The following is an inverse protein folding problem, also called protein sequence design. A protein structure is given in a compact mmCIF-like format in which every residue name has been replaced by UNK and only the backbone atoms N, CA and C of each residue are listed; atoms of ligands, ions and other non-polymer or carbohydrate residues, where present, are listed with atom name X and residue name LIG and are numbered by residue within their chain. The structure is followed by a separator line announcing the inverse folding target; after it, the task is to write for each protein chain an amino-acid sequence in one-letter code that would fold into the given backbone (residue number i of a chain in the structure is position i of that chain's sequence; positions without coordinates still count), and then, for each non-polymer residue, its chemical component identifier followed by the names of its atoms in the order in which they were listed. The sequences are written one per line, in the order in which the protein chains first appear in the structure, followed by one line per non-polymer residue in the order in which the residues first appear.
data_IF_054018685999
#
_entry.id   IF_054018685999
#
_cell.length_a   1.000
_cell.length_b   1.000
_cell.length_c   1.000
_cell.angle_alpha   90.00
_cell.angle_beta   90.00
_cell.angle_gamma   90.00
#
_symmetry.space_group_name_H-M   'P 1'
#
loop_
_entity.id
_entity.type
_entity.pdbx_description
1 polymer ?
#
# COMPACT_ATOMS: atom_id res chain seq x y z
N UNK A 1 -0.99 -7.46 -11.87
CA UNK A 1 -1.72 -7.68 -13.09
C UNK A 1 -3.46 -7.29 -12.45
N UNK A 2 -4.26 -7.05 -13.31
CA UNK A 2 -5.99 -6.35 -12.45
C UNK A 2 -7.18 -7.23 -13.35
N UNK A 3 -7.78 -6.91 -12.65
CA UNK A 3 -9.26 -7.75 -13.05
C UNK A 3 -10.28 -6.45 -12.85
N UNK A 4 -9.74 -5.58 -14.01
CA UNK A 4 -11.31 -4.53 -14.53
C UNK A 4 -12.08 -5.05 -15.15
N UNK A 5 -13.16 -4.40 -15.52
CA UNK A 5 -14.84 -4.49 -15.86
C UNK A 5 -14.05 -4.40 -17.31
N UNK A 6 -13.84 -5.68 -18.02
CA UNK A 6 -13.92 -5.63 -19.84
C UNK A 6 -14.52 -4.46 -20.87
N UNK A 7 -14.31 -3.65 -21.27
CA UNK A 7 -15.11 -2.94 -22.22
C UNK A 7 -16.02 -3.63 -23.13
N UNK A 8 -17.08 -3.48 -23.65
CA UNK A 8 -18.27 -3.80 -24.82
C UNK A 8 -17.65 -2.89 -25.75
N UNK A 9 -18.19 -3.35 -27.38
CA UNK A 9 -18.85 -2.90 -28.08
C UNK A 9 -19.58 -1.77 -27.75
N UNK A 10 -20.50 -1.84 -26.95
CA UNK A 10 -21.67 -0.55 -26.61
C UNK A 10 -21.50 -0.11 -25.21
N UNK A 11 -20.49 -0.51 -24.42
CA UNK A 11 -20.49 0.41 -23.19
C UNK A 11 -18.87 0.01 -23.14
N UNK A 12 -17.99 1.22 -22.11
CA UNK A 12 -16.69 1.64 -21.62
C UNK A 12 -16.32 1.05 -20.73
N UNK A 13 -15.38 0.55 -20.05
CA UNK A 13 -14.50 0.00 -18.78
C UNK A 13 -14.35 1.81 -18.29
N UNK A 14 -15.14 1.91 -17.15
CA UNK A 14 -15.18 2.58 -16.16
C UNK A 14 -14.80 2.52 -15.02
N UNK A 15 -13.61 2.50 -14.27
CA UNK A 15 -12.91 2.39 -13.25
C UNK A 15 -13.28 3.22 -11.80
N UNK A 16 -13.64 2.26 -10.76
CA UNK A 16 -13.67 2.91 -9.46
C UNK A 16 -12.49 3.71 -9.15
N UNK A 17 -12.42 4.62 -7.95
CA UNK A 17 -11.30 5.40 -7.60
C UNK A 17 -10.40 4.33 -7.13
N UNK A 18 -11.01 2.95 -6.31
CA UNK A 18 -10.30 1.70 -5.77
C UNK A 18 -9.53 1.24 -6.53
N UNK A 19 -9.87 0.76 -7.54
CA UNK A 19 -9.52 0.42 -8.80
C UNK A 19 -8.20 1.04 -9.80
N UNK A 20 -8.41 2.43 -9.47
CA UNK A 20 -7.48 3.53 -9.89
C UNK A 20 -6.45 3.58 -8.94
N UNK A 21 -6.55 3.15 -7.40
CA UNK A 21 -5.34 3.38 -6.46
C UNK A 21 -4.32 1.86 -6.66
N UNK A 22 -5.08 0.44 -7.03
CA UNK A 22 -4.71 -0.73 -7.30
C UNK A 22 -4.41 -0.26 -8.63
N UNK A 23 -4.49 0.11 -9.47
CA UNK A 23 -3.51 0.23 -10.53
C UNK A 23 -2.33 0.67 -10.47
N UNK A 24 -1.85 2.03 -10.25
CA UNK A 24 -0.93 3.05 -9.23
C UNK A 24 -0.58 2.20 -8.75
N UNK A 25 -0.48 1.25 -7.83
CA UNK A 25 0.35 0.52 -6.70
C UNK A 25 0.98 -0.33 -7.78
N UNK A 26 0.20 -1.82 -8.63
CA UNK A 26 0.23 -2.38 -9.29
C UNK A 26 1.53 -1.67 -10.11
N UNK A 27 1.52 -0.70 -10.95
CA UNK A 27 2.33 0.13 -11.79
C UNK A 27 3.64 0.21 -10.95
N UNK A 28 3.78 0.71 -9.68
CA UNK A 28 4.47 1.28 -8.67
C UNK A 28 5.60 -0.22 -8.75
N UNK A 29 4.99 -1.77 -8.26
CA UNK A 29 6.07 -2.74 -8.63
C UNK A 29 6.50 -2.55 -10.15
N UNK A 30 5.17 -2.73 -11.55
CA UNK A 30 6.48 -2.40 -12.41
C UNK A 30 7.30 -1.38 -12.53
N UNK A 31 7.13 -0.23 -12.12
CA UNK A 31 7.96 0.92 -12.16
C UNK A 31 9.30 0.24 -11.47
N UNK A 32 8.98 -0.56 -10.40
CA UNK A 32 10.34 -0.98 -9.48
C UNK A 32 10.86 -1.80 -10.68
N UNK A 33 10.57 -2.90 -10.95
CA UNK A 33 10.91 -3.69 -12.18
C UNK A 33 11.49 -2.94 -12.96
N UNK A 34 11.37 -2.20 -13.80
CA UNK A 34 11.43 -1.68 -15.27
C UNK A 34 12.81 -0.50 -14.62
N UNK A 35 12.60 -0.30 -13.67
CA UNK A 35 13.58 0.86 -13.64
C UNK A 35 15.49 0.02 -12.07
N UNK A 36 14.96 -0.94 -11.86
CA UNK A 36 15.60 -1.85 -11.28
C UNK A 36 16.76 -2.48 -11.92
N UNK A 37 18.28 -1.42 -10.88
CA UNK A 37 19.69 -1.92 -11.90
C UNK A 37 19.73 -2.39 -11.05
N UNK A 38 21.21 -3.74 -11.42
CA UNK A 38 22.01 -5.21 -10.61
C UNK A 38 22.86 -5.66 -11.63
N UNK A 39 23.91 -6.11 -11.10
CA UNK A 39 25.12 -7.03 -11.33
C UNK A 39 24.85 -8.58 -11.00
N UNK A 40 24.37 -8.66 -10.08
CA UNK A 40 23.66 -10.18 -10.20
C UNK A 40 22.19 -10.02 -9.57
N UNK A 41 21.28 -10.93 -10.32
CA UNK A 41 20.16 -11.01 -10.67
C UNK A 41 19.59 -11.17 -9.31
N UNK A 42 19.75 -12.08 -7.93
CA UNK A 42 19.53 -12.20 -6.96
C UNK A 42 19.61 -10.68 -5.82
N UNK A 43 20.18 -10.03 -6.35
CA UNK A 43 20.23 -8.75 -5.43
C UNK A 43 19.53 -7.79 -7.00
N UNK A 44 19.55 -7.69 -7.95
CA UNK A 44 18.80 -6.81 -8.61
C UNK A 44 16.98 -6.65 -8.46
N UNK A 45 17.14 -5.85 -9.30
CA UNK A 45 15.35 -5.65 -9.84
C UNK A 45 14.45 -5.55 -8.14
N UNK A 46 13.28 -6.45 -8.21
CA UNK A 46 12.46 -6.55 -7.22
C UNK A 46 13.07 -7.63 -6.13
N UNK A 47 14.12 -7.90 -6.28
CA UNK A 47 14.73 -8.77 -4.95
C UNK A 47 15.24 -8.40 -3.69
N UNK A 48 14.35 -7.14 -3.44
CA UNK A 48 14.55 -6.76 -1.83
C UNK A 48 13.75 -7.40 -0.94
N UNK A 49 13.77 -6.82 0.19
CA UNK A 49 13.22 -7.09 1.66
C UNK A 49 11.48 -7.35 1.50
N UNK A 50 10.76 -8.22 1.68
CA UNK A 50 9.39 -8.43 1.61
C UNK A 50 8.74 -6.70 2.40
N UNK A 51 9.56 -6.29 3.69
CA UNK A 51 9.13 -5.73 4.61
C UNK A 51 9.02 -3.94 3.79
N UNK A 52 9.88 -4.00 2.48
CA UNK A 52 10.71 -2.45 1.82
C UNK A 52 9.82 -3.12 0.15
N UNK A 53 9.35 -3.77 -0.19
CA UNK A 53 8.86 -4.07 -1.63
C UNK A 53 7.28 -3.05 -2.22
N UNK A 54 6.60 -3.36 -1.12
CA UNK A 54 5.56 -2.73 -0.97
C UNK A 54 6.03 -0.84 -1.07
N UNK A 55 6.95 -0.10 -0.51
CA UNK A 55 7.06 1.22 -0.79
C UNK A 55 6.87 1.65 -2.02
N UNK A 56 8.21 1.12 -3.02
CA UNK A 56 7.29 1.59 -4.55
C UNK A 56 5.97 1.35 -4.77
N UNK A 57 5.12 0.53 -4.40
CA UNK A 57 3.73 0.37 -4.97
C UNK A 57 2.88 1.28 -4.33
N UNK A 58 2.62 1.55 -2.69
CA UNK A 58 2.23 2.47 -1.95
C UNK A 58 2.31 3.28 -2.06
N UNK A 59 3.42 4.14 -2.29
CA UNK A 59 3.98 5.51 -2.65
C UNK A 59 3.06 5.89 -4.13
N UNK A 60 2.92 5.27 -4.93
CA UNK A 60 2.04 5.27 -6.36
C UNK A 60 0.94 5.59 -5.96
N UNK A 61 -0.10 5.43 -4.81
CA UNK A 61 -1.04 5.02 -4.72
C UNK A 61 -1.65 6.58 -4.21
N UNK A 62 -0.88 7.22 -4.09
CA UNK A 62 -0.79 8.95 -3.20
C UNK A 62 -0.96 10.20 -4.39
N UNK A 63 -0.70 10.08 -5.66
CA UNK A 63 -1.25 10.38 -6.58
C UNK A 63 -2.91 10.36 -7.39
N UNK A 64 -3.21 9.56 -6.85
CA UNK A 64 -4.77 9.22 -7.01
C UNK A 64 -5.46 10.05 -6.28
N UNK A 65 -5.37 11.32 -5.63
CA UNK A 65 -5.41 12.09 -4.61
C UNK A 65 -5.24 13.20 -5.16
N UNK A 66 -4.32 13.72 -5.85
CA UNK A 66 -3.63 14.88 -6.00
C UNK A 66 -3.97 15.55 -7.22
N UNK A 67 -4.85 16.74 -7.07
CA UNK A 67 -5.53 17.52 -8.22
C UNK A 67 -5.05 17.22 -9.87
N UNK A 68 -3.86 17.68 -9.87
CA UNK A 68 -3.30 17.95 -11.10
C UNK A 68 -3.13 16.65 -11.83
N UNK A 69 -2.49 15.54 -10.93
CA UNK A 69 -2.59 14.47 -11.77
C UNK A 69 -3.64 13.98 -12.49
N UNK A 70 -4.71 14.02 -11.20
CA UNK A 70 -6.41 13.74 -11.87
C UNK A 70 -6.49 14.21 -13.15
N UNK A 71 -7.02 15.67 -12.84
CA UNK A 71 -7.10 16.97 -13.96
C UNK A 71 -6.12 16.29 -15.44
N UNK A 72 -4.92 15.61 -15.29
CA UNK A 72 -4.51 15.44 -16.46
C UNK A 72 -5.10 14.30 -17.21
N UNK A 73 -5.85 13.38 -16.92
CA UNK A 73 -6.70 12.13 -17.73
C UNK A 73 -7.87 12.10 -17.47
N UNK A 74 -8.25 12.52 -15.89
CA UNK A 74 -9.62 12.24 -15.78
C UNK A 74 -10.79 13.30 -16.41
N UNK A 75 -11.10 12.36 -17.51
CA UNK A 75 -12.03 13.03 -18.37
C UNK A 75 -13.85 12.04 -18.70
N UNK A 76 -14.73 13.10 -18.36
CA UNK A 76 -16.03 12.65 -18.55
C UNK A 76 -15.83 11.83 -20.11
N UNK A 77 -16.62 10.29 -20.05
CA UNK A 77 -16.10 9.52 -21.21
C UNK A 77 -16.84 9.82 -22.30
N UNK A 78 -17.96 10.49 -22.27
CA UNK A 78 -19.45 11.18 -23.30
C UNK A 78 -19.04 12.78 -23.67
N UNK A 79 -18.64 13.11 -22.87
CA UNK A 79 -17.82 14.83 -23.14
C UNK A 79 -17.00 15.82 -23.22
N UNK A 80 -15.80 14.76 -22.82
CA UNK A 80 -14.43 15.21 -22.51
C UNK A 80 -14.00 16.09 -21.35
N UNK A 81 -14.99 16.62 -20.78
CA UNK A 81 -15.12 17.38 -19.88
C UNK A 81 -14.17 16.98 -18.78
N UNK A 82 -12.66 17.97 -18.05
CA UNK A 82 -12.31 17.28 -17.25
C UNK A 82 -12.71 16.95 -15.49
N UNK A 83 -12.50 16.41 -14.63
CA UNK A 83 -13.06 16.02 -13.62
C UNK A 83 -12.78 17.66 -12.46
N UNK A 84 -13.85 18.04 -12.14
CA UNK A 84 -13.71 19.32 -11.36
C UNK A 84 -13.52 19.63 -10.73
N UNK A 85 -12.54 20.57 -10.05
CA UNK A 85 -12.02 20.63 -8.32
C UNK A 85 -12.87 20.11 -7.67
N UNK A 86 -14.11 20.26 -7.16
CA UNK A 86 -15.05 20.25 -6.26
C UNK A 86 -14.99 18.46 -6.44
N UNK A 87 -15.27 17.76 -7.47
CA UNK A 87 -15.27 16.42 -7.01
C UNK A 87 -14.14 15.77 -7.02
N UNK A 88 -12.79 16.08 -7.19
CA UNK A 88 -11.30 15.75 -6.26
C UNK A 88 -11.42 16.43 -4.98
N UNK A 89 -12.39 17.39 -4.29
CA UNK A 89 -11.77 17.85 -3.37
C UNK A 89 -13.31 17.25 -2.27
N UNK A 90 -14.11 16.17 -2.72
CA UNK A 90 -14.99 15.50 -2.24
C UNK A 90 -14.14 13.79 -1.96
N UNK A 91 -13.16 13.28 -3.08
CA UNK A 91 -12.53 12.33 -2.93
C UNK A 91 -11.63 12.31 -1.90
N UNK A 92 -10.85 13.41 -2.00
CA UNK A 92 -10.04 14.26 -1.39
C UNK A 92 -10.69 13.86 0.31
N UNK A 93 -11.25 14.61 0.84
CA UNK A 93 -12.26 14.44 1.66
C UNK A 93 -12.89 13.34 2.38
N UNK A 94 -13.16 12.10 1.64
CA UNK A 94 -13.62 11.08 1.83
C UNK A 94 -12.49 9.85 2.08
N UNK A 95 -11.14 10.45 1.82
CA UNK A 95 -10.34 9.55 1.78
C UNK A 95 -10.13 8.73 3.01
N UNK A 96 -9.95 9.42 3.95
CA UNK A 96 -9.85 9.08 5.70
C UNK A 96 -10.88 8.31 6.20
N UNK A 97 -12.29 7.73 5.58
CA UNK A 97 -13.68 7.79 5.81
C UNK A 97 -13.12 5.97 6.13
N UNK A 98 -14.03 5.72 7.55
CA UNK A 98 -13.19 4.46 8.12
C UNK A 98 -11.73 4.54 8.54
N UNK A 99 -11.06 5.40 8.25
CA UNK A 99 -9.37 5.03 8.44
C UNK A 99 -9.50 4.08 9.38
N UNK A 100 -9.62 4.09 10.44
CA UNK A 100 -9.29 3.39 12.33
C UNK A 100 -10.08 2.11 11.59
N UNK A 101 -10.88 1.61 10.85
CA UNK A 101 -11.49 0.73 10.99
C UNK A 101 -10.60 0.03 10.05
N UNK A 102 -9.83 -0.04 8.70
CA UNK A 102 -9.49 -0.21 7.67
C UNK A 102 -7.85 -0.86 8.79
N UNK A 103 -7.18 0.26 9.37
CA UNK A 103 -6.00 -0.27 10.60
C UNK A 103 -6.30 -1.04 10.92
N UNK A 104 -7.02 -1.09 11.80
CA UNK A 104 -7.37 -2.75 12.78
C UNK A 104 -7.38 -3.67 11.92
N UNK A 105 -8.54 -3.75 10.88
CA UNK A 105 -8.21 -4.87 9.62
C UNK A 105 -7.23 -5.50 9.43
N UNK A 106 -5.76 -4.33 8.96
CA UNK A 106 -4.83 -4.46 8.90
C UNK A 106 -4.04 -5.12 9.45
N UNK A 107 -4.22 -4.28 10.86
CA UNK A 107 -3.74 -5.25 12.23
C UNK A 107 -4.00 -6.89 12.10
N UNK A 108 -5.05 -7.11 11.90
CA UNK A 108 -5.95 -8.24 12.00
C UNK A 108 -5.01 -9.29 11.15
N UNK A 109 -5.05 -8.68 10.10
CA UNK A 109 -4.53 -9.48 9.21
C UNK A 109 -2.70 -10.13 9.66
N UNK A 110 -1.92 -9.12 9.97
CA UNK A 110 -1.04 -9.20 10.24
C UNK A 110 -0.77 -10.28 11.57
N UNK A 111 -1.52 -10.27 12.77
CA UNK A 111 -1.51 -10.78 13.99
C UNK A 111 -2.06 -12.30 13.93
N UNK A 112 -2.79 -12.34 12.58
CA UNK A 112 -3.68 -13.65 12.25
C UNK A 112 -2.11 -14.82 11.61
N UNK A 113 -1.13 -13.92 10.77
CA UNK A 113 -0.31 -13.82 9.73
C UNK A 113 0.73 -14.55 11.66
N UNK A 114 0.87 -13.57 12.17
CA UNK A 114 2.08 -14.12 12.86
C UNK A 114 1.58 -15.58 14.03
N UNK A 115 0.36 -15.22 14.38
CA UNK A 115 -0.03 -16.39 15.38
C UNK A 115 0.11 -17.84 14.33
N UNK A 116 -0.10 -17.93 13.40
CA UNK A 116 -0.15 -18.97 12.31
C UNK A 116 1.48 -19.20 12.00
N UNK A 117 2.47 -18.37 12.12
CA UNK A 117 3.76 -18.22 12.26
C UNK A 117 4.91 -18.80 13.32
N UNK A 118 4.07 -18.47 14.52
CA UNK A 118 4.87 -18.65 15.72
C UNK A 118 4.63 -20.23 16.67
N UNK A 119 5.47 -20.64 16.97
CA UNK A 119 5.01 -22.39 17.11
C UNK A 119 5.16 -22.50 18.77
N UNK A 120 5.00 -21.23 19.79
CA UNK A 120 4.29 -21.36 21.03
C UNK A 120 2.97 -21.06 20.74
N UNK A 121 2.36 -20.41 19.39
CA UNK A 121 0.85 -19.61 19.43
C UNK A 121 0.14 -21.01 18.91
N UNK A 122 0.85 -21.72 17.81
CA UNK A 122 0.80 -22.98 16.67
C UNK A 122 -0.10 -24.38 17.80
N UNK A 123 -1.63 -24.55 17.94
CA UNK A 123 -2.08 -25.24 18.55
C UNK A 123 -2.56 -26.18 17.73
N UNK A 124 -2.95 -27.76 18.31
CA UNK A 124 -3.87 -28.56 17.29
C UNK A 124 -5.09 -28.46 17.68
N UNK A 125 -5.52 -27.24 17.28
CA UNK A 125 -7.08 -26.63 17.32
C UNK A 125 -7.47 -27.33 15.89
N UNK A 126 -8.94 -26.86 15.92
CA UNK A 126 -9.26 -26.63 14.78
C UNK A 126 -8.98 -25.23 14.00
N UNK A 127 -8.91 -24.69 12.75
CA UNK A 127 -9.00 -23.38 12.22
C UNK A 127 -9.80 -22.42 12.87
N UNK A 128 -10.79 -22.45 13.12
CA UNK A 128 -11.79 -21.40 13.25
C UNK A 128 -11.13 -20.89 15.05
N UNK A 129 -11.66 -22.04 15.81
CA UNK A 129 -11.29 -21.73 16.87
C UNK A 129 -9.83 -21.59 17.33
N UNK A 130 -8.99 -21.36 15.93
CA UNK A 130 -7.45 -21.05 16.21
C UNK A 130 -7.53 -19.51 15.98
N UNK A 131 -8.19 -19.30 14.76
CA UNK A 131 -8.28 -18.16 14.33
C UNK A 131 -8.93 -16.82 15.42
N UNK A 132 -10.19 -17.30 15.85
CA UNK A 132 -10.97 -16.56 17.04
C UNK A 132 -10.10 -16.51 18.35
N UNK A 133 -9.17 -17.19 18.59
CA UNK A 133 -8.71 -16.85 19.53
C UNK A 133 -6.97 -16.19 19.49
N UNK A 134 -6.66 -16.07 18.47
CA UNK A 134 -5.85 -14.96 17.89
C UNK A 134 -6.37 -13.82 17.76
N UNK A 135 -7.44 -13.50 16.92
CA UNK A 135 -8.08 -12.03 16.76
C UNK A 135 -9.03 -11.37 17.51
N UNK A 136 -8.58 -12.61 19.25
CA UNK A 136 -9.94 -12.03 19.63
C UNK A 136 -9.49 -10.66 20.46
N UNK A 137 -8.87 -10.40 20.83
CA UNK A 137 -8.63 -8.41 21.03
C UNK A 137 -8.18 -7.40 19.99
N UNK A 138 -8.51 -7.53 18.81
CA UNK A 138 -8.58 -7.61 17.56
C UNK A 138 -10.08 -7.32 16.86
N UNK A 139 -10.63 -7.92 17.07
CA UNK A 139 -11.60 -8.20 16.78
C UNK A 139 -12.42 -6.98 16.91
N UNK A 140 -13.50 -6.40 16.15
CA UNK A 140 -14.51 -4.65 16.08
C UNK A 140 -15.81 -5.26 15.97
N UNK A 141 -15.89 -6.16 15.24
CA UNK A 141 -17.56 -6.71 15.41
C UNK A 141 -17.70 -8.57 15.68
N UNK A 142 -18.68 -8.92 15.82
CA UNK A 142 -19.24 -9.74 15.90
C UNK A 142 -18.91 -11.23 14.78
N UNK A 143 -18.09 -12.39 15.17
CA UNK A 143 -17.73 -12.95 14.29
C UNK A 143 -19.04 -13.31 13.31
N UNK A 144 -18.95 -13.50 12.08
CA UNK A 144 -20.22 -14.39 11.23
C UNK A 144 -20.00 -15.86 11.42
N UNK A 145 -21.22 -16.07 11.79
CA UNK A 145 -20.94 -17.37 11.77
C UNK A 145 -20.42 -18.43 10.61
N UNK A 146 -19.39 -19.73 10.62
CA UNK A 146 -19.03 -20.06 9.20
C UNK A 146 -18.10 -19.56 8.67
N UNK A 147 -17.71 -18.17 8.80
CA UNK A 147 -16.65 -17.21 8.13
C UNK A 147 -15.42 -17.80 9.00
N UNK A 148 -14.35 -18.27 7.94
CA UNK A 148 -12.95 -17.92 8.09
C UNK A 148 -12.16 -17.52 7.55
N UNK A 149 -11.54 -16.42 7.84
CA UNK A 149 -10.43 -15.82 6.93
C UNK A 149 -8.78 -16.83 6.81
N UNK A 150 -8.75 -17.31 7.41
CA UNK A 150 -7.31 -17.88 7.47
C UNK A 150 -7.42 -18.93 5.96
N UNK A 151 -8.36 -19.57 5.84
CA UNK A 151 -9.11 -20.55 4.63
C UNK A 151 -9.13 -20.20 3.31
N UNK A 152 -9.21 -18.91 3.08
CA UNK A 152 -8.74 -18.01 1.84
C UNK A 152 -7.53 -16.90 1.83
N UNK A 153 -6.84 -16.97 2.72
CA UNK A 153 -6.08 -16.00 3.21
C UNK A 153 -4.48 -16.48 2.39
N UNK A 154 -4.60 -15.72 0.72
CA UNK A 154 -3.43 -16.41 0.02
C UNK A 154 -2.78 -16.05 0.43
N UNK A 155 -2.26 -14.78 0.84
CA UNK A 155 -1.10 -13.89 0.93
C UNK A 155 0.06 -14.70 1.64
N UNK A 156 -0.65 -15.64 2.96
CA UNK A 156 0.31 -16.32 3.69
C UNK A 156 0.79 -17.82 3.64
N UNK A 157 -0.65 -18.26 2.95
CA UNK A 157 -0.92 -20.08 2.99
C UNK A 157 -0.10 -20.51 1.46
N UNK A 158 -0.20 -19.33 0.18
CA UNK A 158 0.05 -19.39 -1.05
C UNK A 158 1.73 -18.15 -1.78
N UNK A 159 0.93 -17.77 -1.19
CA UNK A 159 2.21 -16.34 -1.73
C UNK A 159 3.42 -16.27 -1.01
N UNK A 160 3.74 -14.82 -0.79
CA UNK A 160 5.19 -14.96 -0.11
C UNK A 160 5.67 -14.35 0.89
N UNK A 161 4.23 -14.15 1.83
CA UNK A 161 4.08 -13.04 2.93
C UNK A 161 3.84 -14.03 4.28
N UNK A 162 4.16 -15.32 4.69
CA UNK A 162 4.05 -16.23 5.72
C UNK A 162 4.89 -15.22 6.54
N UNK A 163 4.55 -14.69 8.12
CA UNK A 163 5.42 -14.69 8.78
C UNK A 163 5.99 -13.05 8.39
N UNK A 164 4.98 -12.47 7.48
CA UNK A 164 5.42 -10.96 6.57
C UNK A 164 4.43 -10.24 6.16
N UNK A 165 3.31 -10.94 6.29
CA UNK A 165 2.46 -9.49 6.40
C UNK A 165 2.07 -8.37 7.14
N UNK A 166 2.78 -7.95 7.69
CA UNK A 166 2.97 -7.03 8.81
C UNK A 166 4.20 -5.90 7.66
N UNK A 167 4.64 -6.50 6.43
CA UNK A 167 5.15 -5.74 5.36
C UNK A 167 4.32 -4.23 5.00
N UNK A 168 3.07 -4.77 5.19
CA UNK A 168 1.97 -3.72 4.44
C UNK A 168 1.95 -2.60 5.32
N UNK A 169 1.99 -2.46 7.00
CA UNK A 169 1.58 -1.49 7.70
C UNK A 169 3.18 -1.18 7.78
N UNK A 170 4.57 -1.55 7.81
CA UNK A 170 5.69 -1.42 7.73
C UNK A 170 5.59 -0.17 6.36
N UNK A 171 5.85 -0.89 5.56
CA UNK A 171 6.01 -0.01 4.48
C UNK A 171 4.63 1.47 3.90
N UNK A 172 3.55 0.78 5.12
CA UNK A 172 2.93 2.29 4.76
C UNK A 172 3.52 3.67 5.60
N UNK A 173 4.17 3.18 6.68
CA UNK A 173 4.99 4.32 7.46
C UNK A 173 6.17 4.49 6.04
N UNK A 174 6.87 3.79 5.82
CA UNK A 174 7.61 4.39 4.21
C UNK A 174 7.33 4.75 3.48
N UNK A 175 6.03 5.30 2.98
CA UNK A 175 5.74 5.42 1.98
C UNK A 175 5.44 6.89 1.78
N UNK A 176 4.12 7.05 3.49
CA UNK A 176 3.77 8.22 4.18
C UNK A 176 4.92 9.06 3.98
N UNK A 177 5.81 9.02 4.67
CA UNK A 177 7.63 9.80 4.82
C UNK A 177 8.03 10.13 3.75
N UNK A 178 8.47 9.24 2.42
CA UNK A 178 8.38 9.27 1.27
C UNK A 178 8.08 10.43 0.16
N UNK A 179 6.49 10.30 0.59
CA UNK A 179 5.70 10.89 -0.08
C UNK A 179 5.37 12.18 0.44
N UNK A 180 5.59 12.72 1.49
CA UNK A 180 5.71 13.86 1.97
C UNK A 180 6.99 14.97 1.54
N UNK A 181 7.92 14.38 0.87
CA UNK A 181 8.49 14.96 0.51
C UNK A 181 8.67 15.48 -1.14
N UNK A 182 7.58 14.60 -1.78
CA UNK A 182 6.78 15.21 -3.31
C UNK A 182 5.68 15.79 -2.75
N UNK A 183 5.17 16.16 -1.69
CA UNK A 183 4.41 17.11 -1.04
C UNK A 183 4.92 18.67 -1.00
N UNK A 184 6.06 18.37 -0.32
CA UNK A 184 6.82 19.43 0.33
C UNK A 184 7.70 20.36 -1.12
N UNK A 185 7.87 19.53 -2.46
CA UNK A 185 8.91 19.88 -3.17
C UNK A 185 7.99 19.63 -4.73
N UNK A 186 6.88 19.34 -4.40
CA UNK A 186 5.80 19.74 -5.57
C UNK A 186 5.92 17.89 -6.35
N UNK A 187 4.94 17.08 -6.39
CA UNK A 187 4.23 15.87 -6.46
C UNK A 187 4.80 15.49 -8.05
N UNK A 188 5.70 16.68 -8.82
CA UNK A 188 5.97 16.00 -10.21
C UNK A 188 7.79 16.90 -10.16
N UNK A 189 7.94 17.16 -8.64
CA UNK A 189 9.93 17.60 -8.55
C UNK A 189 10.69 16.86 -9.34
N UNK A 190 11.48 17.09 -10.76
CA UNK A 190 12.56 15.71 -11.33
C UNK A 190 13.29 15.80 -10.08
N UNK A 191 13.75 16.38 -9.44
CA UNK A 191 15.16 16.45 -8.50
C UNK A 191 14.31 15.51 -7.70
N UNK A 192 13.18 14.97 -6.59
CA UNK A 192 12.80 14.22 -5.82
C UNK A 192 12.39 13.32 -6.53
N UNK A 193 12.00 13.27 -8.08
CA UNK A 193 11.69 11.76 -8.57
C UNK A 193 13.29 10.83 -9.45
N UNK A 194 14.21 11.61 -9.41
CA UNK A 194 15.30 11.11 -9.75
C UNK A 194 16.24 10.37 -8.64
N UNK A 195 15.97 11.32 -7.51
CA UNK A 195 16.74 10.93 -6.13
C UNK A 195 15.98 9.42 -5.74
N UNK A 196 14.45 9.73 -6.05
CA UNK A 196 13.65 8.37 -5.86
C UNK A 196 13.79 7.26 -6.58
N UNK A 197 14.19 7.12 -7.95
CA UNK A 197 14.60 6.59 -8.79
C UNK A 197 16.53 6.13 -8.35
N UNK A 198 17.23 6.73 -7.64
CA UNK A 198 18.79 6.72 -7.79
C UNK A 198 18.83 5.97 -6.14
N UNK A 199 18.04 6.49 -5.38
CA UNK A 199 18.01 5.45 -3.93
C UNK A 199 16.36 4.55 -3.63
N UNK A 200 15.96 4.14 -4.40
CA UNK A 200 15.15 3.28 -4.23
C UNK A 200 14.67 2.03 -5.47
N UNK A 201 13.86 2.73 -6.59
CA UNK A 201 13.85 1.79 -7.51
C UNK A 201 14.96 0.90 -8.03
N UNK A 202 16.34 1.71 -8.19
CA UNK A 202 16.96 1.56 -8.85
C UNK A 202 18.53 0.66 -8.50
N UNK A 203 17.91 0.52 -7.03
CA UNK A 203 19.08 -0.18 -5.99
C UNK A 203 18.99 -1.80 -6.18
N UNK A 204 17.62 -2.17 -5.89
CA UNK A 204 17.04 -3.70 -5.71
C UNK A 204 17.66 -3.84 -3.94
N UNK A 205 18.14 -4.80 -3.63
CA UNK A 205 18.89 -5.38 -2.65
C UNK A 205 20.35 -5.26 -2.81
N UNK A 206 20.98 -4.49 -3.37
CA UNK A 206 22.20 -4.21 -3.68
C UNK A 206 22.83 -3.43 -2.66
N UNK A 207 21.95 -2.72 -1.53
CA UNK A 207 22.55 -1.79 -0.32
C UNK A 207 21.49 -1.80 0.68
N UNK A 208 21.56 -1.78 1.88
CA UNK A 208 20.51 -1.87 3.27
C UNK A 208 19.40 -1.01 3.12
N UNK A 209 18.41 -1.47 2.94
CA UNK A 209 17.18 -0.67 2.91
C UNK A 209 16.72 0.46 3.44
N UNK A 210 17.43 0.86 4.68
CA UNK A 210 17.12 1.87 5.80
C UNK A 210 18.26 2.64 5.55
N UNK A 211 19.46 2.63 4.85
CA UNK A 211 20.40 3.14 4.51
C UNK A 211 19.68 3.70 3.10
N UNK A 212 19.25 2.78 2.14
CA UNK A 212 18.57 3.99 0.78
C UNK A 212 17.34 4.79 1.20
N UNK A 213 16.29 4.65 2.12
CA UNK A 213 15.64 5.64 2.91
C UNK A 213 15.94 6.69 3.63
N UNK A 214 17.46 6.67 4.06
CA UNK A 214 18.31 7.49 4.19
C UNK A 214 18.72 8.40 3.53
N UNK A 215 19.22 7.90 2.52
CA UNK A 215 19.75 8.31 1.17
C UNK A 215 18.87 9.38 0.33
N UNK A 216 17.61 8.90 0.44
CA UNK A 216 16.61 9.57 -0.24
C UNK A 216 15.75 10.64 0.73
N UNK A 217 15.09 10.19 2.06
CA UNK A 217 14.63 11.27 2.52
C UNK A 217 15.37 11.86 3.79
N UNK A 218 16.70 11.89 4.08
CA UNK A 218 17.67 12.19 4.64
C UNK A 218 17.65 12.17 6.38
N UNK A 219 16.50 11.14 6.40
CA UNK A 219 16.56 10.93 8.06
C UNK A 219 15.94 9.61 8.26
N UNK A 220 15.51 8.52 9.50
CA UNK A 220 15.19 7.41 9.97
C UNK A 220 13.54 7.53 9.14
N UNK A 221 12.99 6.62 9.28
CA UNK A 221 10.84 6.58 8.71
C UNK A 221 10.50 7.24 10.12
N UNK A 222 9.53 8.24 9.60
CA UNK A 222 8.93 8.57 10.60
C UNK A 222 7.40 8.23 10.58
N UNK A 223 7.11 7.76 11.68
CA UNK A 223 5.43 7.41 11.92
C UNK A 223 4.65 8.43 11.86
N UNK A 224 4.67 9.77 12.04
CA UNK A 224 4.02 10.47 12.22
C UNK A 224 3.66 11.04 11.04
N UNK A 225 4.61 10.58 9.75
CA UNK A 225 3.62 10.83 8.34
C UNK A 225 2.83 10.01 8.09
N UNK A 226 2.72 8.93 8.87
CA UNK A 226 1.35 8.23 8.38
C UNK A 226 -0.01 8.38 9.40
N UNK A 227 0.05 8.31 10.10
CA UNK A 227 -0.73 8.75 11.52
C UNK A 227 -1.36 10.48 11.00
N UNK A 228 -0.59 11.46 9.90
CA UNK A 228 -1.10 12.69 9.96
C UNK A 228 -2.07 12.33 8.26
N UNK A 229 -1.39 11.11 7.67
CA UNK A 229 -1.80 10.76 6.33
C UNK A 229 -3.24 10.30 6.62
N UNK A 230 -3.31 9.61 7.24
CA UNK A 230 -4.66 8.70 7.98
C UNK A 230 -5.65 9.70 8.88
N UNK A 231 -5.51 10.87 9.14
CA UNK A 231 -5.99 12.20 10.41
C UNK A 231 -6.48 11.37 12.00
N UNK A 232 -5.09 10.37 12.15
CA UNK A 232 -4.96 9.96 13.50
C UNK A 232 -4.10 10.71 14.33
N UNK A 233 -4.16 12.13 14.40
CA UNK A 233 -3.30 12.91 14.64
C UNK A 233 -4.03 12.85 16.34
N UNK A 234 -3.15 12.79 17.42
CA UNK A 234 -3.27 13.05 18.85
C UNK A 234 -4.15 14.98 18.44
N UNK A 235 -5.49 14.84 18.28
CA UNK A 235 -6.30 16.11 18.21
C UNK A 235 -6.80 15.87 19.70
N UNK A 236 -5.83 16.75 20.27
CA UNK A 236 -6.30 17.00 22.22
C UNK A 236 -6.58 15.94 22.82
N UNK A 237 -5.83 16.16 24.05
CA UNK A 237 -6.39 15.87 25.13
C UNK A 237 -7.78 16.98 25.20
#
# INVERSE_FOLDING_TARGET
VTNFTKPTDSAPSLITHDELCTLLHEFGHCLHAMLGEGRYESLGTTNVSTDFVELPSQIMENWAFEPEFLQSFAKHYKTGEVISTELIDKIVETKNYNAAYYQVRQLNFGILDMAWNDMDTMTNKDVLTFESDALKNVTLFPPVKGTCISTSFSHIFTGQYAAGYYSYKWSEVLEADAFSLFKEKGIFNPEVSESFRANILSRGNTEDPATMFRNFRGHDPQVGALLNKLGITSQNQ
#
